data_IF_319001704572
#
_entry.id   IF_319001704572
#
_cell.length_a   1.000
_cell.length_b   1.000
_cell.length_c   1.000
_cell.angle_alpha   90.00
_cell.angle_beta   90.00
_cell.angle_gamma   90.00
#
_symmetry.space_group_name_H-M   'P 1'
#
loop_
_entity.id
_entity.type
_entity.pdbx_description
1 polymer ?
#
# COMPACT_ATOMS: atom_id res chain seq x y z
N UNK A 1 3.61 5.62 -10.84
CA UNK A 1 2.51 6.02 -9.44
C UNK A 1 2.98 6.39 -8.34
N UNK A 2 2.22 7.03 -7.44
CA UNK A 2 3.11 7.31 -6.17
C UNK A 2 2.41 6.10 -5.11
N UNK A 3 3.15 5.69 -4.28
CA UNK A 3 2.58 5.07 -2.56
C UNK A 3 3.17 5.57 -1.56
N UNK A 4 2.11 5.49 -1.14
CA UNK A 4 2.51 6.31 0.58
C UNK A 4 2.42 5.51 1.37
N UNK A 5 3.06 5.60 2.39
CA UNK A 5 3.47 4.51 3.81
C UNK A 5 2.89 5.36 5.22
N UNK A 6 1.97 5.38 6.13
CA UNK A 6 1.80 5.84 6.98
C UNK A 6 1.74 5.01 8.51
N UNK A 7 2.12 5.80 9.51
CA UNK A 7 1.88 5.45 10.97
C UNK A 7 2.85 4.08 11.44
N UNK A 8 2.68 3.10 11.93
CA UNK A 8 3.00 2.17 12.27
C UNK A 8 3.89 1.92 10.59
N UNK A 9 3.19 1.45 9.40
CA UNK A 9 3.83 1.51 8.22
C UNK A 9 5.12 2.06 7.93
N UNK A 10 5.23 2.91 7.78
CA UNK A 10 6.24 3.91 8.05
C UNK A 10 7.29 4.06 8.72
N UNK A 11 6.95 3.50 9.72
CA UNK A 11 8.10 3.43 11.16
C UNK A 11 8.95 2.20 10.64
N UNK A 12 8.07 1.11 10.89
CA UNK A 12 8.58 -0.50 10.28
C UNK A 12 9.33 -0.83 9.20
N UNK A 13 9.21 -0.25 8.11
CA UNK A 13 9.04 -0.20 7.17
C UNK A 13 10.27 0.70 6.61
N UNK A 14 10.55 1.92 7.44
CA UNK A 14 11.62 2.68 7.15
C UNK A 14 11.42 3.63 5.99
N UNK A 15 10.58 3.66 5.20
CA UNK A 15 10.17 4.40 4.08
C UNK A 15 8.81 4.92 4.42
N UNK A 16 8.70 6.31 4.28
CA UNK A 16 7.00 6.91 3.17
C UNK A 16 6.25 7.21 2.51
N UNK A 17 7.09 6.85 1.49
CA UNK A 17 6.93 7.53 0.05
C UNK A 17 7.80 6.24 -1.47
N UNK A 18 7.29 5.76 -1.96
CA UNK A 18 8.18 4.98 -2.96
C UNK A 18 7.47 6.11 -4.09
N UNK A 19 8.38 5.58 -5.06
CA UNK A 19 7.66 5.76 -6.43
C UNK A 19 7.91 4.14 -6.98
N UNK A 20 6.45 3.95 -7.74
CA UNK A 20 6.44 2.75 -8.37
C UNK A 20 6.27 2.89 -10.15
N UNK A 21 7.40 1.86 -10.97
CA UNK A 21 7.22 2.47 -12.19
C UNK A 21 6.20 0.66 -12.80
N UNK A 22 5.88 0.74 -13.74
CA UNK A 22 5.19 -0.51 -14.48
C UNK A 22 3.54 -0.30 -14.55
N UNK A 23 2.56 -1.04 -15.18
CA UNK A 23 1.81 -1.11 -14.69
C UNK A 23 1.13 -2.40 -13.88
N UNK A 24 0.65 -1.68 -12.89
CA UNK A 24 -0.64 -2.43 -11.87
C UNK A 24 -1.67 -2.29 -11.91
N UNK A 25 -2.81 -3.22 -12.62
CA UNK A 25 -3.69 -2.95 -13.02
C UNK A 25 -4.87 -2.93 -11.79
N UNK A 26 -4.60 -3.87 -10.62
CA UNK A 26 -5.02 -3.73 -9.52
C UNK A 26 -4.35 -3.25 -8.26
N UNK A 27 -4.79 -2.61 -6.86
CA UNK A 27 -4.03 -2.80 -6.19
C UNK A 27 -3.81 -4.23 -5.26
N UNK A 28 -4.19 -5.42 -5.40
CA UNK A 28 -3.71 -6.69 -5.27
C UNK A 28 -2.37 -6.79 -6.00
N UNK A 29 -2.12 -6.16 -7.06
CA UNK A 29 -1.18 -6.81 -7.78
C UNK A 29 0.65 -5.46 -7.65
N UNK A 30 -0.37 -4.96 -7.03
CA UNK A 30 1.11 -3.45 -6.17
C UNK A 30 0.88 -4.12 -4.99
N UNK A 31 0.44 -4.32 -4.09
CA UNK A 31 0.81 -5.02 -2.81
C UNK A 31 1.52 -6.55 -2.70
N UNK A 32 0.78 -6.84 -3.80
CA UNK A 32 2.11 -8.34 -4.02
C UNK A 32 3.52 -7.72 -4.54
N UNK A 33 3.79 -7.04 -5.11
CA UNK A 33 5.09 -6.25 -5.82
C UNK A 33 5.82 -5.87 -4.83
N UNK A 34 5.12 -4.74 -3.26
CA UNK A 34 6.05 -4.30 -2.36
C UNK A 34 6.16 -5.47 -1.37
N UNK A 35 5.27 -6.36 -1.49
CA UNK A 35 5.79 -7.54 -0.43
C UNK A 35 7.17 -8.23 -0.78
N UNK A 36 7.11 -8.14 -2.33
CA UNK A 36 8.77 -8.98 -2.73
C UNK A 36 9.94 -8.15 -2.62
N UNK A 37 9.48 -6.83 -1.31
CA UNK A 37 10.89 -5.94 -1.50
C UNK A 37 11.57 -6.50 0.27
N UNK A 38 10.82 -7.35 0.87
CA UNK A 38 11.38 -8.26 1.93
C UNK A 38 10.25 -8.80 3.07
N UNK A 39 10.90 -9.50 4.31
CA UNK A 39 10.17 -10.50 5.24
C UNK A 39 8.87 -9.57 6.06
N UNK A 40 9.20 -7.89 6.26
CA UNK A 40 8.61 -7.14 6.55
C UNK A 40 7.60 -6.49 5.84
N UNK A 41 7.84 -6.38 4.45
CA UNK A 41 6.98 -5.67 3.93
C UNK A 41 6.06 -7.06 3.45
N UNK A 42 6.26 -8.30 3.59
CA UNK A 42 5.39 -9.39 3.31
C UNK A 42 4.36 -9.50 4.46
N UNK A 43 4.68 -9.45 5.64
CA UNK A 43 3.90 -9.55 6.91
C UNK A 43 3.16 -7.92 6.85
N UNK A 44 3.58 -6.89 7.21
CA UNK A 44 2.91 -5.88 7.64
C UNK A 44 1.94 -5.22 6.50
N UNK A 45 1.89 -5.60 4.90
CA UNK A 45 1.36 -5.32 3.74
C UNK A 45 0.36 -6.25 3.76
N UNK A 46 0.35 -7.54 4.13
CA UNK A 46 -0.65 -8.67 4.18
C UNK A 46 -2.32 -8.34 4.19
N UNK A 47 -3.22 -8.86 3.53
CA UNK A 47 -4.39 -8.60 3.45
C UNK A 47 -4.64 -9.00 5.05
N UNK A 48 -5.53 -7.07 5.07
CA UNK A 48 -6.11 -7.36 6.88
C UNK A 48 -4.99 -6.94 7.58
N UNK A 49 -3.93 -6.65 7.23
CA UNK A 49 -3.14 -5.98 8.22
C UNK A 49 -2.47 -4.71 7.57
N UNK A 50 -2.71 -3.95 6.68
CA UNK A 50 -2.88 -2.73 6.06
C UNK A 50 -3.98 -2.36 5.17
N UNK A 51 -4.82 -1.21 5.58
CA UNK A 51 -5.89 -0.93 4.74
C UNK A 51 -5.23 0.08 3.82
N UNK A 52 -5.84 0.53 2.17
CA UNK A 52 -5.44 1.11 1.52
C UNK A 52 -6.49 1.60 1.18
N UNK A 53 -5.83 3.05 0.65
CA UNK A 53 -6.74 4.11 -0.08
C UNK A 53 -6.23 4.50 -1.35
N UNK A 54 -7.05 4.81 -2.73
CA UNK A 54 -6.72 4.88 -3.82
C UNK A 54 -7.31 6.71 -4.06
N UNK A 55 -6.76 7.58 -3.95
CA UNK A 55 -6.72 9.00 -4.51
C UNK A 55 -7.18 9.50 -3.35
N UNK A 56 -6.72 9.21 -2.00
CA UNK A 56 -7.75 9.53 -0.94
C UNK A 56 -9.13 8.82 -0.50
N UNK A 57 -9.15 8.17 -1.31
CA UNK A 57 -10.73 7.33 -1.04
C UNK A 57 -9.89 6.11 -0.21
N UNK A 58 -10.66 5.24 0.55
CA UNK A 58 -11.04 4.05 1.20
C UNK A 58 -11.07 2.93 -0.35
N UNK A 59 -10.05 2.04 -0.18
CA UNK A 59 -10.40 0.68 -1.61
C UNK A 59 -10.06 -0.51 -0.79
N UNK A 60 -10.54 -1.10 -2.36
CA UNK A 60 -10.05 -2.63 -1.74
C UNK A 60 -9.23 -3.37 -2.90
N UNK A 61 -8.86 -4.09 -2.21
CA UNK A 61 -7.55 -5.03 -3.63
C UNK A 61 -7.75 -5.20 -4.80
N UNK A 62 -9.23 -5.30 -4.92
CA UNK A 62 -9.65 -5.48 -6.48
C UNK A 62 -9.90 -3.88 -7.14
N UNK A 63 -9.78 -3.19 -6.07
CA UNK A 63 -9.63 -1.52 -6.65
C UNK A 63 -8.53 -1.45 -7.88
N UNK A 64 -9.33 -0.84 -9.20
CA UNK A 64 -8.42 -0.63 -10.12
C UNK A 64 -7.51 0.54 -10.42
N UNK A 65 -6.53 0.24 -10.73
CA UNK A 65 -4.99 1.38 -10.90
C UNK A 65 -5.00 1.60 -12.30
N UNK A 66 -4.44 2.96 -12.24
CA UNK A 66 -4.27 3.90 -13.40
C UNK A 66 -2.61 4.27 -13.17
N UNK A 67 -1.74 4.75 -14.06
CA UNK A 67 -0.21 5.65 -13.78
C UNK A 67 0.06 6.71 -13.22
N UNK A 68 -1.19 6.95 -13.07
CA UNK A 68 -1.03 8.49 -12.18
C UNK A 68 -1.55 8.24 -11.00
N UNK A 69 -2.22 7.15 -10.22
CA UNK A 69 -2.36 7.39 -9.06
C UNK A 69 -1.36 7.56 -7.95
N UNK A 70 -2.32 7.99 -6.71
CA UNK A 70 -2.00 7.59 -5.54
C UNK A 70 -2.43 6.97 -4.43
N UNK A 71 -1.66 5.96 -4.12
CA UNK A 71 -1.81 4.86 -2.99
C UNK A 71 -1.54 4.96 -2.06
N UNK A 72 -2.27 4.73 -0.78
CA UNK A 72 -1.76 4.25 0.25
C UNK A 72 -1.79 2.97 0.92
N UNK A 73 -0.93 2.94 1.98
CA UNK A 73 -1.11 2.11 3.09
C UNK A 73 -1.05 2.48 4.25
N UNK A 74 -1.90 1.82 5.04
CA UNK A 74 -1.90 2.11 6.17
C UNK A 74 -2.64 1.28 7.20
N UNK A 75 -2.15 1.06 9.10
CA UNK A 75 -2.69 0.05 9.33
C UNK A 75 -4.23 0.40 9.52
N UNK A 76 -5.10 -0.81 10.29
CA UNK A 76 -6.15 -0.73 10.84
C UNK A 76 -5.96 0.88 12.00
N UNK A 77 -7.26 1.47 11.96
CA UNK A 77 -7.61 2.39 13.19
C UNK A 77 -7.61 1.61 14.12
N UNK A 78 -7.23 1.53 15.03
CA UNK A 78 -7.50 1.04 16.20
C UNK A 78 -8.10 2.49 16.79
N UNK A 79 -9.18 1.85 16.88
CA UNK A 79 -10.55 3.52 17.46
C UNK A 79 -10.15 3.19 18.91
N UNK A 80 -9.90 4.29 19.50
CA UNK A 80 -9.71 4.85 21.14
C UNK A 80 -11.30 5.21 21.22
#
# INVERSE_FOLDING_TARGET
MKVLLFAQLRELLGCSELQIDGPYHHVADLRLALQEKGTLWQEYLAPGKALVAVNQTLADDRHGLGPNDEVAFFPPVTGG
#
